data_IF_238904361496
#
_entry.id   IF_238904361496
#
_cell.length_a   1.000
_cell.length_b   1.000
_cell.length_c   1.000
_cell.angle_alpha   90.00
_cell.angle_beta   90.00
_cell.angle_gamma   90.00
#
_symmetry.space_group_name_H-M   'P 1'
#
loop_
_entity.id
_entity.type
_entity.pdbx_description
1 polymer ?
#
# COMPACT_ATOMS: atom_id res chain seq x y z
N UNK A 1 1.19 14.96 5.92
CA UNK A 1 -0.11 15.12 5.78
C UNK A 1 -0.49 15.75 4.47
N UNK A 2 0.48 16.73 2.95
CA UNK A 2 0.13 16.73 2.16
C UNK A 2 -0.21 15.68 1.10
N UNK A 3 0.34 14.28 1.67
CA UNK A 3 0.08 12.82 0.25
C UNK A 3 -1.15 12.71 0.79
N UNK A 4 -1.79 12.64 1.98
CA UNK A 4 -2.85 12.01 2.48
C UNK A 4 -4.46 13.22 1.73
N UNK A 5 -3.69 14.20 1.89
CA UNK A 5 -4.95 15.00 1.03
C UNK A 5 -4.90 15.01 -0.26
N UNK A 6 -3.86 14.69 -0.93
CA UNK A 6 -3.75 14.39 -2.45
C UNK A 6 -4.27 13.37 -2.79
N UNK A 7 -4.63 12.05 -2.04
CA UNK A 7 -4.97 11.07 -2.24
C UNK A 7 -6.25 10.58 -1.79
N UNK A 8 -7.29 11.70 -1.11
CA UNK A 8 -8.48 11.36 -0.15
C UNK A 8 -9.52 11.10 -1.25
N UNK A 9 -10.79 10.66 -0.34
CA UNK A 9 -11.80 10.10 -0.98
C UNK A 9 -12.46 11.87 -2.16
N UNK A 10 -12.99 11.33 -3.23
CA UNK A 10 -12.90 12.77 -3.87
C UNK A 10 -11.99 13.57 -4.70
N UNK A 11 -10.91 12.83 -4.21
CA UNK A 11 -9.27 13.89 -4.71
C UNK A 11 -9.07 14.93 -3.83
N UNK A 12 -8.17 15.97 -4.53
CA UNK A 12 -7.74 16.94 -3.42
C UNK A 12 -8.62 18.10 -4.30
N UNK A 13 -9.35 17.86 -5.39
CA UNK A 13 -9.25 19.19 -6.41
C UNK A 13 -10.58 18.82 -7.20
N UNK A 14 -10.50 19.61 -8.50
CA UNK A 14 -12.12 19.53 -9.30
C UNK A 14 -12.35 18.19 -9.91
N UNK A 15 -13.58 18.26 -10.35
CA UNK A 15 -13.63 16.87 -11.01
C UNK A 15 -12.73 16.36 -12.20
N UNK A 16 -11.91 17.25 -12.52
CA UNK A 16 -10.94 16.82 -13.62
C UNK A 16 -9.53 16.29 -13.31
N UNK A 17 -9.61 16.58 -12.11
CA UNK A 17 -8.29 15.87 -11.20
C UNK A 17 -8.04 14.34 -11.49
N UNK A 18 -7.04 13.39 -11.61
CA UNK A 18 -6.45 11.97 -11.84
C UNK A 18 -7.67 11.54 -10.35
N UNK A 19 -7.06 12.23 -8.73
CA UNK A 19 -8.16 11.26 -7.91
C UNK A 19 -8.80 11.76 -8.28
N UNK A 20 -10.03 12.56 -8.67
CA UNK A 20 -11.65 13.01 -8.19
C UNK A 20 -12.74 11.54 -8.13
N UNK A 21 -11.92 10.45 -8.44
CA UNK A 21 -12.71 9.27 -9.24
C UNK A 21 -12.64 8.35 -7.69
N UNK A 22 -11.19 8.63 -6.69
CA UNK A 22 -10.93 7.86 -5.57
C UNK A 22 -12.20 7.66 -4.55
N UNK A 23 -12.23 6.03 -4.32
CA UNK A 23 -13.51 6.04 -3.58
C UNK A 23 -13.39 6.12 -1.88
N UNK A 24 -12.19 5.00 -1.99
CA UNK A 24 -11.46 4.57 -0.43
C UNK A 24 -10.04 4.70 -0.44
N UNK A 25 -9.86 5.14 0.77
CA UNK A 25 -8.43 5.29 1.49
C UNK A 25 -8.36 4.34 2.14
N UNK A 26 -7.37 3.22 2.01
CA UNK A 26 -6.92 2.38 3.04
C UNK A 26 -5.95 2.34 3.58
N UNK A 27 -5.77 2.60 5.28
CA UNK A 27 -4.00 2.45 5.72
C UNK A 27 -4.16 0.50 5.68
N UNK A 28 -3.05 0.12 6.48
CA UNK A 28 -2.37 -1.19 6.88
C UNK A 28 -3.53 -1.52 7.56
N UNK A 29 -4.34 -1.15 8.48
CA UNK A 29 -5.20 -2.05 8.99
C UNK A 29 -6.37 -2.59 8.07
N UNK A 30 -7.03 -1.44 7.95
CA UNK A 30 -8.27 -1.44 6.52
C UNK A 30 -8.03 -2.29 5.77
N UNK A 31 -6.89 -2.25 4.92
CA UNK A 31 -6.72 -3.40 4.21
C UNK A 31 -6.49 -4.57 4.36
N UNK A 32 -5.78 -4.99 5.73
CA UNK A 32 -5.65 -6.03 6.03
C UNK A 32 -7.13 -6.58 6.19
N UNK A 33 -7.88 -6.03 7.59
CA UNK A 33 -9.22 -6.88 8.20
C UNK A 33 -10.14 -6.73 6.52
N UNK A 34 -10.48 -5.98 5.46
CA UNK A 34 -10.84 -6.10 4.10
C UNK A 34 -10.69 -7.54 3.74
N UNK A 35 -9.24 -7.85 3.45
CA UNK A 35 -8.74 -9.28 3.24
C UNK A 35 -9.51 -10.49 3.72
N UNK A 36 -9.09 -10.07 5.28
CA UNK A 36 -9.22 -10.90 6.48
C UNK A 36 -10.58 -11.23 6.26
N UNK A 37 -11.60 -10.29 6.48
CA UNK A 37 -12.92 -10.83 6.46
C UNK A 37 -13.45 -11.40 5.10
N UNK A 38 -12.56 -11.13 4.14
CA UNK A 38 -12.56 -11.94 2.85
C UNK A 38 -12.69 -13.60 2.86
N UNK A 39 -11.68 -14.44 3.98
CA UNK A 39 -11.39 -15.38 4.49
C UNK A 39 -9.59 -15.62 3.72
N UNK A 40 -9.30 -14.58 3.50
CA UNK A 40 -7.98 -14.32 2.92
C UNK A 40 -6.94 -14.49 4.35
N UNK A 41 -5.51 -14.93 4.29
CA UNK A 41 -4.53 -15.32 5.18
C UNK A 41 -3.86 -13.56 4.74
N UNK A 42 -3.74 -13.08 5.66
CA UNK A 42 -2.60 -11.37 4.76
C UNK A 42 -1.08 -11.34 5.74
N UNK A 43 -0.43 -11.14 4.96
CA UNK A 43 0.82 -10.71 5.31
C UNK A 43 1.22 -9.20 4.66
N UNK A 44 1.58 -8.10 5.77
CA UNK A 44 2.03 -6.92 5.34
C UNK A 44 3.19 -7.32 5.27
N UNK A 45 4.02 -6.65 3.79
CA UNK A 45 4.59 -6.50 3.14
C UNK A 45 5.87 -5.33 3.24
N UNK A 46 5.18 -4.11 2.97
CA UNK A 46 5.44 -2.73 3.07
C UNK A 46 4.06 -2.09 3.53
N UNK A 47 4.35 -0.85 4.69
CA UNK A 47 3.50 0.02 5.10
C UNK A 47 3.96 0.57 6.16
N UNK A 48 3.18 1.82 6.74
CA UNK A 48 3.61 2.87 7.27
C UNK A 48 2.92 2.82 8.61
N UNK A 49 2.88 2.66 9.92
CA UNK A 49 2.34 2.36 11.02
C UNK A 49 1.33 4.03 11.08
N UNK A 50 0.96 3.98 12.36
CA UNK A 50 0.34 4.95 13.02
C UNK A 50 0.89 6.34 13.51
N UNK A 51 2.14 6.11 13.86
CA UNK A 51 3.71 7.13 14.08
C UNK A 51 4.30 7.48 13.16
N UNK A 52 3.58 7.16 11.10
CA UNK A 52 4.46 7.13 10.20
C UNK A 52 5.23 6.67 9.90
N UNK A 53 5.90 5.71 10.75
CA UNK A 53 7.13 5.09 10.60
C UNK A 53 7.09 3.52 9.54
N UNK A 54 7.99 3.81 8.83
CA UNK A 54 8.02 2.60 7.53
C UNK A 54 8.47 1.44 8.17
N UNK A 55 8.05 0.08 7.96
CA UNK A 55 8.01 -1.20 7.99
C UNK A 55 8.06 -1.58 6.93
N UNK A 56 8.93 -2.69 6.57
CA UNK A 56 8.93 -3.92 5.63
C UNK A 56 9.32 -4.92 5.94
N UNK A 57 8.96 -5.99 5.04
CA UNK A 57 9.35 -7.62 4.66
C UNK A 57 9.58 -7.96 3.28
N UNK A 58 10.31 -8.45 3.32
CA UNK A 58 11.06 -9.13 2.32
C UNK A 58 10.26 -10.04 1.72
N UNK A 59 10.20 -10.38 0.46
CA UNK A 59 9.61 -10.89 -0.46
C UNK A 59 9.95 -11.22 -1.98
N UNK A 60 9.99 -12.61 -2.49
CA UNK A 60 10.41 -12.66 -3.62
C UNK A 60 9.64 -11.78 -4.81
N UNK A 61 10.45 -11.23 -5.63
CA UNK A 61 9.96 -10.57 -7.28
C UNK A 61 9.45 -11.67 -7.86
N UNK A 62 9.94 -12.58 -7.93
CA UNK A 62 9.39 -13.46 -9.33
C UNK A 62 8.12 -14.23 -8.58
N UNK A 63 7.24 -14.19 -7.51
CA UNK A 63 5.94 -13.84 -6.80
C UNK A 63 4.93 -12.98 -7.42
N UNK A 64 5.63 -11.75 -7.82
CA UNK A 64 4.65 -10.63 -8.44
C UNK A 64 5.74 -9.58 -8.28
N UNK A 65 5.94 -9.18 -9.15
CA UNK A 65 7.05 -7.53 -9.20
C UNK A 65 6.00 -6.60 -8.83
N UNK A 66 6.54 -5.19 -8.02
CA UNK A 66 6.18 -4.18 -7.47
C UNK A 66 7.02 -3.56 -7.46
N UNK A 67 6.83 -2.21 -8.93
CA UNK A 67 7.84 -1.49 -8.83
C UNK A 67 7.89 -0.45 -7.73
N UNK A 68 6.76 0.32 -7.59
CA UNK A 68 6.54 1.24 -6.73
C UNK A 68 7.03 0.53 -4.96
N UNK A 69 7.98 -0.39 -4.82
CA UNK A 69 8.48 -0.96 -3.47
C UNK A 69 10.04 0.08 -2.92
N UNK A 70 9.87 0.37 -1.88
CA UNK A 70 10.83 0.42 -1.06
C UNK A 70 12.33 -0.64 -1.82
N UNK A 71 12.27 -1.60 -2.73
CA UNK A 71 13.49 -2.13 -2.88
C UNK A 71 13.57 -1.56 -4.58
N UNK A 72 12.46 -1.06 -5.17
CA UNK A 72 12.81 -1.02 -6.76
C UNK A 72 12.52 0.14 -7.40
N UNK A 73 11.06 1.01 -6.42
CA UNK A 73 11.42 2.65 -6.67
C UNK A 73 12.46 2.99 -6.70
N UNK A 74 12.68 3.68 -8.18
CA UNK A 74 13.54 4.53 -8.27
C UNK A 74 14.35 5.68 -7.75
N UNK A 75 12.86 6.05 -6.95
CA UNK A 75 12.97 7.45 -5.88
C UNK A 75 13.90 7.02 -4.16
N UNK A 76 14.08 5.60 -4.27
CA UNK A 76 14.61 5.06 -2.66
C UNK A 76 16.04 4.40 -3.11
N UNK A 77 16.98 5.70 -2.93
CA UNK A 77 18.34 5.90 -3.00
C UNK A 77 19.23 6.36 -2.22
N UNK A 78 20.35 5.91 -2.05
CA UNK A 78 21.30 6.21 -0.81
C UNK A 78 20.91 6.36 0.43
N UNK A 79 20.04 5.37 0.44
CA UNK A 79 19.79 5.14 1.99
C UNK A 79 18.33 5.80 2.84
N UNK A 80 18.22 6.49 1.33
CA UNK A 80 16.70 7.70 1.13
C UNK A 80 15.80 6.87 0.72
N UNK A 81 14.42 7.18 1.68
CA UNK A 81 13.24 6.87 0.88
C UNK A 81 12.31 8.08 0.22
N UNK A 82 12.59 7.89 -0.82
CA UNK A 82 11.78 8.74 -1.00
C UNK A 82 10.39 8.70 -1.58
N UNK A 83 9.82 7.88 -1.62
CA UNK A 83 8.55 6.48 -1.84
C UNK A 83 8.10 5.61 -0.94
N UNK A 84 6.98 5.11 -0.46
CA UNK A 84 7.28 3.42 0.11
C UNK A 84 5.46 4.03 -0.54
N UNK A 85 5.12 2.35 0.19
CA UNK A 85 4.16 2.05 -0.49
C UNK A 85 3.16 1.02 0.65
N UNK A 86 1.98 1.05 0.23
CA UNK A 86 1.01 -0.17 1.46
C UNK A 86 1.02 -1.38 0.67
N UNK A 87 1.87 -2.20 0.73
CA UNK A 87 1.47 -3.93 0.27
C UNK A 87 1.47 -4.53 1.35
N UNK A 88 0.39 -5.95 0.77
CA UNK A 88 -0.12 -6.93 1.50
C UNK A 88 -0.11 -8.28 0.34
N UNK A 89 0.57 -9.21 0.76
CA UNK A 89 0.67 -10.22 0.52
C UNK A 89 -1.20 -10.53 1.02
N UNK A 90 -1.65 -11.49 -0.18
CA UNK A 90 -2.83 -12.10 0.90
C UNK A 90 -3.20 -13.24 -0.41
N UNK A 91 -3.25 -14.24 0.67
CA UNK A 91 -3.30 -15.61 0.17
C UNK A 91 -4.87 -16.37 0.38
N UNK A 92 -5.56 -16.44 -0.28
CA UNK A 92 -6.66 -17.92 -0.40
C UNK A 92 -5.90 -19.37 0.32
N UNK A 93 -6.25 -19.69 1.19
CA UNK A 93 -5.87 -21.24 1.28
C UNK A 93 -7.35 -21.85 0.61
N UNK A 94 -6.87 -23.26 -0.22
CA UNK A 94 -7.99 -23.61 -0.83
C UNK A 94 -8.32 -24.53 0.16
N UNK A 95 -9.66 -24.84 0.48
CA UNK A 95 -10.00 -26.09 1.28
C UNK A 95 -9.65 -27.29 0.60
N UNK A 96 -8.94 -27.90 1.97
CA UNK A 96 -8.22 -29.54 1.56
C UNK A 96 -9.63 -30.26 0.93
#
# INVERSE_FOLDING_TARGET
EEYQQGVQVGGPGPLDHPAASHKIVHNYKTITSMFESAGFQVRLLEYCDENGKFHYNDWNEKDGFIYRSKRFDHRNRDNQLGFVSLIVDAVKMKSK
#
